data_IF_773410830793
#
_entry.id   IF_773410830793
#
_cell.length_a   1.000
_cell.length_b   1.000
_cell.length_c   1.000
_cell.angle_alpha   90.00
_cell.angle_beta   90.00
_cell.angle_gamma   90.00
#
_symmetry.space_group_name_H-M   'P 1'
#
loop_
_entity.id
_entity.type
_entity.pdbx_description
1 polymer ?
#
# COMPACT_ATOMS: atom_id res chain seq x y z
N UNK A 1 31.22 -4.58 23.59
CA UNK A 1 30.93 -3.72 24.55
C UNK A 1 29.83 -2.92 23.93
N UNK A 2 29.12 -2.42 24.47
CA UNK A 2 28.01 -2.97 25.63
C UNK A 2 26.87 -2.35 25.05
N UNK A 3 25.46 -2.77 25.79
CA UNK A 3 24.74 -2.99 25.59
C UNK A 3 24.52 -1.83 26.80
N UNK A 4 23.04 -0.68 26.17
CA UNK A 4 22.69 0.18 27.92
C UNK A 4 20.88 0.42 27.04
N UNK A 5 20.31 -0.50 27.80
CA UNK A 5 19.38 -0.44 28.11
C UNK A 5 19.17 0.09 29.78
N UNK A 6 18.69 1.47 30.22
CA UNK A 6 18.70 2.00 31.31
C UNK A 6 17.38 1.39 32.30
N UNK A 7 17.92 0.78 33.44
CA UNK A 7 17.52 0.31 34.36
C UNK A 7 17.11 1.43 35.34
N UNK A 8 15.43 1.86 35.63
CA UNK A 8 15.47 2.32 37.11
C UNK A 8 15.01 1.37 38.00
N UNK A 9 15.38 1.23 39.09
CA UNK A 9 14.60 0.76 40.42
C UNK A 9 13.42 1.86 41.11
N UNK A 10 12.96 1.17 41.94
CA UNK A 10 12.64 0.86 43.76
C UNK A 10 11.49 1.09 43.95
N UNK A 11 10.57 -0.42 44.50
CA UNK A 11 10.24 -0.58 45.94
C UNK A 11 9.65 -0.07 46.46
N UNK A 12 8.15 -1.01 47.43
CA UNK A 12 8.07 -0.70 48.55
C UNK A 12 7.90 -2.09 48.65
N UNK A 13 8.55 -2.48 49.72
CA UNK A 13 8.02 -3.86 50.24
C UNK A 13 6.79 -3.43 50.99
N UNK A 14 5.52 -4.16 51.09
CA UNK A 14 4.79 -4.65 52.43
C UNK A 14 4.71 -5.89 52.74
N UNK A 15 5.12 -6.71 53.38
CA UNK A 15 5.55 -8.27 54.13
C UNK A 15 4.00 -7.81 54.71
N UNK A 16 2.95 -8.75 54.51
CA UNK A 16 2.09 -9.66 54.93
C UNK A 16 1.76 -10.90 55.39
N UNK A 17 2.43 -11.74 55.89
CA UNK A 17 2.56 -12.83 56.30
C UNK A 17 1.44 -13.45 56.57
N UNK A 18 0.75 -14.27 55.49
CA UNK A 18 -0.29 -15.42 55.79
C UNK A 18 0.37 -16.27 57.28
N UNK A 19 -0.63 -15.90 58.33
CA UNK A 19 -0.55 -17.31 59.42
C UNK A 19 -1.62 -17.90 58.36
N UNK A 20 -0.99 -19.22 58.32
CA UNK A 20 -1.36 -20.45 57.89
C UNK A 20 -2.06 -21.29 60.06
N UNK A 21 -3.25 -22.01 59.62
CA UNK A 21 -3.86 -22.77 60.50
C UNK A 21 -3.28 -23.85 60.66
N UNK A 22 -2.63 -24.61 61.98
CA UNK A 22 -2.11 -25.77 62.46
C UNK A 22 -2.82 -26.60 62.41
N UNK A 23 -3.65 -28.03 61.46
CA UNK A 23 -4.92 -28.61 61.95
C UNK A 23 -4.15 -30.14 61.95
N UNK A 24 -4.30 -30.68 63.27
CA UNK A 24 -4.22 -32.26 63.87
C UNK A 24 -4.35 -33.03 63.44
N UNK A 25 -3.78 -33.97 63.32
CA UNK A 25 -4.25 -35.91 62.00
C UNK A 25 -4.55 -36.86 63.18
N UNK A 26 -5.40 -37.09 63.71
CA UNK A 26 -6.22 -38.53 64.09
C UNK A 26 -7.05 -39.38 63.27
N UNK A 27 -5.96 -40.22 62.54
CA UNK A 27 -6.26 -41.60 62.19
C UNK A 27 -5.04 -42.45 61.78
N UNK A 28 -4.70 -43.90 62.60
CA UNK A 28 -4.29 -44.34 62.71
C UNK A 28 -3.93 -45.48 61.01
N UNK A 29 -3.13 -45.10 60.04
CA UNK A 29 -3.18 -46.30 59.11
C UNK A 29 -2.26 -47.47 59.09
N UNK A 30 -2.01 -48.50 59.71
CA UNK A 30 -0.85 -49.24 59.51
C UNK A 30 -0.36 -50.15 57.88
N UNK A 31 0.58 -49.41 57.84
CA UNK A 31 1.10 -49.83 55.95
C UNK A 31 1.13 -49.42 54.72
N UNK A 32 1.53 -47.96 54.82
CA UNK A 32 1.71 -47.15 54.26
C UNK A 32 1.79 -45.21 54.57
N UNK A 33 2.94 -44.81 54.66
CA UNK A 33 2.39 -43.40 54.89
C UNK A 33 2.43 -42.75 53.33
N UNK A 34 1.23 -42.32 52.91
CA UNK A 34 0.69 -41.44 52.34
C UNK A 34 -0.09 -40.87 51.95
N UNK A 35 -1.29 -41.83 52.44
CA UNK A 35 -2.87 -41.73 51.77
C UNK A 35 -3.63 -41.80 52.89
N UNK A 36 -4.51 -40.64 53.49
CA UNK A 36 -5.70 -40.62 54.13
C UNK A 36 -6.82 -41.07 53.12
N UNK A 37 -7.44 -42.13 53.71
CA UNK A 37 -8.43 -42.88 52.85
C UNK A 37 -9.54 -41.87 52.58
N UNK A 38 -9.82 -42.50 51.74
CA UNK A 38 -11.15 -41.86 50.96
C UNK A 38 -12.22 -40.59 51.50
N UNK A 39 -12.43 -40.80 52.89
CA UNK A 39 -13.71 -40.06 53.63
C UNK A 39 -12.99 -38.82 53.95
N UNK A 40 -11.62 -39.04 54.82
CA UNK A 40 -11.72 -37.89 55.37
C UNK A 40 -10.34 -36.80 55.01
N UNK A 41 -10.77 -37.03 53.38
CA UNK A 41 -9.90 -36.05 52.07
C UNK A 41 -11.13 -35.33 51.92
N UNK A 42 -12.43 -35.85 52.15
CA UNK A 42 -13.98 -35.05 51.70
C UNK A 42 -14.08 -34.17 53.08
N UNK A 43 -13.61 -34.02 54.12
CA UNK A 43 -14.02 -33.33 55.29
C UNK A 43 -13.82 -31.73 55.34
N UNK A 44 -12.17 -31.53 54.91
CA UNK A 44 -11.53 -30.28 55.29
C UNK A 44 -11.39 -29.91 53.75
N UNK A 45 -12.19 -30.26 53.02
CA UNK A 45 -12.57 -29.39 51.67
C UNK A 45 -13.65 -28.62 51.82
N UNK A 46 -14.66 -28.64 52.80
CA UNK A 46 -15.98 -27.85 53.49
C UNK A 46 -15.54 -26.20 53.75
N UNK A 47 -14.88 -25.72 54.50
CA UNK A 47 -14.91 -24.33 54.61
C UNK A 47 -14.31 -23.41 54.04
N UNK A 48 -14.74 -22.29 53.36
CA UNK A 48 -13.35 -21.13 52.89
C UNK A 48 -14.07 -19.53 53.07
N UNK A 49 -13.42 -19.19 53.20
CA UNK A 49 -13.59 -17.29 53.67
C UNK A 49 -13.97 -16.45 52.20
N UNK A 50 -14.31 -15.70 52.15
CA UNK A 50 -15.28 -14.84 50.73
C UNK A 50 -14.75 -13.62 51.04
N UNK A 51 -14.08 -12.98 49.95
CA UNK A 51 -13.17 -11.85 49.74
C UNK A 51 -14.08 -11.18 48.37
N UNK A 52 -14.83 -9.98 48.39
CA UNK A 52 -15.44 -9.35 47.72
C UNK A 52 -14.24 -8.85 46.22
N UNK A 53 -13.22 -9.28 46.30
CA UNK A 53 -11.89 -9.27 45.11
C UNK A 53 -12.86 -10.29 44.28
N UNK A 54 -13.58 -11.49 43.87
CA UNK A 54 -13.89 -12.36 43.18
C UNK A 54 -15.04 -11.00 42.37
N UNK A 55 -16.12 -10.47 43.18
CA UNK A 55 -16.97 -9.97 42.99
C UNK A 55 -16.68 -8.56 41.93
N UNK A 56 -15.35 -7.81 41.76
CA UNK A 56 -15.03 -7.06 40.98
C UNK A 56 -14.05 -7.44 40.08
N UNK A 57 -12.74 -8.57 40.51
CA UNK A 57 -12.92 -9.14 39.09
C UNK A 57 -14.12 -10.05 37.90
N UNK A 58 -15.31 -9.86 38.68
CA UNK A 58 -16.69 -10.79 37.97
C UNK A 58 -17.07 -9.30 36.82
N UNK A 59 -17.24 -8.32 37.42
CA UNK A 59 -17.10 -6.94 36.86
C UNK A 59 -16.29 -6.43 35.79
N UNK A 60 -14.87 -7.05 36.23
CA UNK A 60 -14.00 -6.16 35.25
C UNK A 60 -13.70 -7.14 34.28
N UNK A 61 -14.18 -8.42 34.23
CA UNK A 61 -14.49 -9.83 33.27
C UNK A 61 -15.83 -9.85 32.24
N UNK A 62 -16.72 -9.14 33.14
CA UNK A 62 -17.80 -8.91 32.26
C UNK A 62 -17.91 -7.37 31.42
N UNK A 63 -17.03 -6.21 31.89
CA UNK A 63 -16.89 -5.59 30.62
C UNK A 63 -15.72 -5.79 29.42
N UNK A 64 -14.61 -6.69 29.86
CA UNK A 64 -13.78 -7.29 29.25
C UNK A 64 -14.43 -8.46 28.05
N UNK A 65 -15.30 -8.89 28.32
CA UNK A 65 -15.66 -9.51 27.28
C UNK A 65 -16.76 -9.35 26.78
N UNK A 66 -17.76 -7.58 27.02
CA UNK A 66 -18.09 -7.04 26.61
C UNK A 66 -17.67 -6.28 25.33
N UNK A 67 -16.41 -5.96 25.37
CA UNK A 67 -15.17 -5.27 24.60
C UNK A 67 -14.69 -6.60 23.78
N UNK A 68 -14.63 -7.35 23.89
CA UNK A 68 -13.85 -8.46 22.94
C UNK A 68 -15.34 -8.67 22.35
N UNK A 69 -16.47 -8.77 22.34
CA UNK A 69 -17.51 -9.26 21.94
C UNK A 69 -18.41 -8.28 20.91
N UNK A 70 -18.12 -6.69 21.33
CA UNK A 70 -17.99 -5.68 20.23
C UNK A 70 -17.03 -5.41 19.15
N UNK A 71 -15.72 -6.04 19.57
CA UNK A 71 -14.22 -6.08 18.51
C UNK A 71 -14.64 -7.41 17.40
N UNK A 72 -15.02 -8.79 18.33
CA UNK A 72 -15.15 -9.80 17.27
C UNK A 72 -16.55 -9.06 16.57
N UNK A 73 -17.77 -8.73 16.64
CA UNK A 73 -18.89 -8.36 16.11
C UNK A 73 -18.22 -7.43 14.70
N UNK A 74 -17.46 -6.39 15.54
CA UNK A 74 -16.85 -5.39 14.18
C UNK A 74 -16.13 -6.10 12.88
N UNK A 75 -15.44 -6.76 13.63
CA UNK A 75 -13.92 -8.18 12.90
C UNK A 75 -15.03 -8.83 11.97
N UNK A 76 -16.22 -9.27 12.42
CA UNK A 76 -16.89 -10.33 11.27
C UNK A 76 -17.68 -9.70 10.31
N UNK A 77 -18.52 -8.03 10.86
CA UNK A 77 -18.74 -7.26 9.44
C UNK A 77 -17.49 -6.87 8.83
N UNK A 78 -16.63 -6.29 9.02
CA UNK A 78 -15.40 -6.48 7.89
C UNK A 78 -15.41 -7.01 7.44
N UNK A 79 -15.44 -8.87 7.82
CA UNK A 79 -14.63 -9.77 7.55
C UNK A 79 -15.91 -10.20 6.29
N UNK A 80 -16.92 -9.83 6.55
CA UNK A 80 -18.52 -10.24 5.84
C UNK A 80 -18.40 -9.11 4.59
N UNK A 81 -18.32 -7.81 4.69
CA UNK A 81 -17.70 -7.00 3.75
C UNK A 81 -16.84 -7.37 2.73
N UNK A 82 -15.81 -7.91 2.80
CA UNK A 82 -14.55 -8.35 2.52
C UNK A 82 -14.97 -9.38 1.35
N UNK A 83 -15.93 -10.37 2.48
CA UNK A 83 -15.89 -11.43 1.47
C UNK A 83 -17.19 -11.18 0.14
N UNK A 84 -18.18 -10.31 0.55
CA UNK A 84 -19.24 -10.01 -0.37
C UNK A 84 -18.20 -9.27 -1.46
N UNK A 85 -17.57 -7.76 -1.25
CA UNK A 85 -16.69 -7.47 -2.31
C UNK A 85 -15.52 -8.41 -3.15
N UNK A 86 -15.15 -9.47 -2.62
CA UNK A 86 -14.52 -10.64 -2.98
C UNK A 86 -15.38 -11.21 -4.09
N UNK A 87 -17.02 -11.88 -3.63
CA UNK A 87 -17.93 -12.80 -4.29
C UNK A 87 -18.41 -11.77 -5.52
N UNK A 88 -18.53 -10.75 -5.45
CA UNK A 88 -18.96 -9.72 -6.41
C UNK A 88 -17.74 -9.49 -7.67
N UNK A 89 -16.62 -9.11 -7.21
CA UNK A 89 -15.18 -9.98 -8.21
C UNK A 89 -15.44 -11.04 -8.72
N UNK A 90 -15.78 -12.13 -8.13
CA UNK A 90 -15.46 -13.46 -8.87
C UNK A 90 -16.90 -13.71 -9.90
N UNK A 91 -18.31 -12.99 -9.05
CA UNK A 91 -19.28 -12.76 -10.56
C UNK A 91 -19.17 -12.17 -11.54
N UNK A 92 -18.26 -10.83 -11.57
CA UNK A 92 -17.71 -10.34 -12.74
C UNK A 92 -16.69 -10.88 -13.49
N UNK A 93 -15.82 -11.45 -12.91
CA UNK A 93 -14.73 -12.56 -13.80
C UNK A 93 -15.39 -13.75 -14.41
N UNK A 94 -16.47 -14.07 -13.56
CA UNK A 94 -17.67 -15.41 -14.52
C UNK A 94 -17.96 -14.76 -15.49
N UNK A 95 -18.63 -13.75 -15.35
CA UNK A 95 -19.42 -13.03 -16.27
C UNK A 95 -18.60 -12.62 -17.97
N UNK A 96 -17.04 -12.03 -17.33
CA UNK A 96 -16.13 -11.73 -18.18
C UNK A 96 -16.07 -13.35 -19.03
N UNK A 97 -15.97 -14.11 -18.24
CA UNK A 97 -15.09 -15.52 -18.72
C UNK A 97 -16.07 -16.08 -19.71
N UNK A 98 -17.64 -16.05 -19.31
CA UNK A 98 -18.89 -16.47 -19.85
C UNK A 98 -18.87 -15.83 -20.89
N UNK A 99 -19.00 -14.54 -21.25
CA UNK A 99 -18.92 -13.57 -22.82
C UNK A 99 -17.60 -14.38 -23.19
N UNK A 100 -16.51 -14.08 -23.22
CA UNK A 100 -15.06 -14.81 -23.63
C UNK A 100 -15.75 -16.27 -24.07
N UNK A 101 -16.12 -16.84 -23.26
CA UNK A 101 -16.08 -18.29 -24.23
C UNK A 101 -17.45 -18.51 -24.77
N UNK A 102 -18.15 -17.30 -24.82
CA UNK A 102 -19.32 -17.74 -25.91
C UNK A 102 -18.86 -17.21 -27.06
N UNK A 103 -17.84 -15.97 -26.94
CA UNK A 103 -17.34 -15.51 -28.53
C UNK A 103 -16.41 -16.46 -28.85
N UNK A 104 -15.76 -17.25 -28.19
CA UNK A 104 -14.48 -18.28 -28.23
C UNK A 104 -15.98 -19.23 -29.73
N UNK A 105 -16.58 -19.73 -28.89
CA UNK A 105 -18.02 -20.85 -28.89
C UNK A 105 -18.24 -20.46 -30.72
N UNK A 106 -18.80 -19.31 -30.57
CA UNK A 106 -19.19 -18.74 -31.88
C UNK A 106 -18.08 -18.82 -32.78
N UNK A 107 -16.55 -18.24 -32.71
CA UNK A 107 -15.61 -18.60 -33.44
C UNK A 107 -15.43 -20.13 -33.76
N UNK A 108 -15.50 -20.87 -33.08
CA UNK A 108 -14.87 -22.38 -33.24
C UNK A 108 -16.35 -22.61 -34.30
N UNK A 109 -17.78 -22.58 -33.90
CA UNK A 109 -18.71 -23.03 -34.77
C UNK A 109 -18.82 -22.45 -35.73
N UNK A 110 -18.12 -21.15 -36.27
CA UNK A 110 -17.99 -20.79 -37.61
C UNK A 110 -16.86 -21.07 -38.39
N UNK A 111 -15.97 -22.04 -37.44
CA UNK A 111 -14.90 -22.74 -38.16
C UNK A 111 -15.29 -24.34 -38.18
N UNK A 112 -16.24 -24.90 -37.38
CA UNK A 112 -16.82 -26.19 -38.21
C UNK A 112 -17.62 -26.17 -38.80
N UNK A 113 -18.38 -24.91 -39.50
CA UNK A 113 -19.23 -24.67 -40.42
C UNK A 113 -18.26 -24.77 -41.41
N UNK A 114 -17.42 -24.83 -41.90
CA UNK A 114 -16.23 -24.71 -42.75
C UNK A 114 -16.53 -26.29 -43.51
N UNK A 115 -16.68 -25.42 -45.50
CA UNK A 115 -17.02 -26.52 -46.12
C UNK A 115 -16.94 -27.81 -45.84
N UNK A 116 -17.74 -28.88 -46.16
CA UNK A 116 -17.34 -30.42 -45.87
C UNK A 116 -17.10 -31.27 -47.21
N UNK A 117 -16.75 -30.38 -48.39
CA UNK A 117 -15.89 -30.28 -49.46
C UNK A 117 -14.71 -30.62 -49.51
N UNK A 118 -13.93 -30.34 -48.28
CA UNK A 118 -12.20 -30.10 -47.96
C UNK A 118 -11.85 -31.87 -48.34
N UNK A 119 -11.18 -31.94 -49.75
CA UNK A 119 -10.87 -33.35 -50.27
C UNK A 119 -9.87 -33.87 -49.61
N UNK A 120 -10.04 -35.31 -48.61
CA UNK A 120 -9.10 -35.93 -47.81
C UNK A 120 -8.80 -36.73 -49.11
N UNK A 121 -7.72 -36.30 -49.82
CA UNK A 121 -6.53 -36.63 -50.49
C UNK A 121 -5.34 -36.28 -50.35
N UNK A 122 -4.25 -36.76 -50.20
CA UNK A 122 -2.81 -36.38 -50.31
C UNK A 122 -2.15 -36.86 -51.25
N UNK A 123 -2.90 -36.83 -52.51
CA UNK A 123 -2.51 -37.16 -53.68
C UNK A 123 -3.22 -36.21 -54.64
N UNK A 124 -2.55 -34.82 -54.66
CA UNK A 124 -3.87 -33.95 -55.50
C UNK A 124 -3.16 -33.64 -56.90
N UNK A 125 -4.13 -34.95 -57.99
CA UNK A 125 -3.89 -34.80 -59.48
C UNK A 125 -4.44 -33.29 -59.86
N UNK A 126 -5.12 -32.51 -58.94
CA UNK A 126 -5.72 -31.35 -59.39
C UNK A 126 -5.49 -30.43 -57.62
N UNK A 127 -5.11 -29.95 -57.46
CA UNK A 127 -4.43 -28.52 -56.67
C UNK A 127 -4.93 -27.70 -56.86
N UNK A 128 -6.25 -27.08 -56.38
CA UNK A 128 -6.35 -25.47 -56.92
C UNK A 128 -4.69 -25.20 -56.01
N UNK A 129 -4.55 -23.76 -57.45
CA UNK A 129 -3.05 -23.18 -56.80
C UNK A 129 -3.35 -22.96 -55.62
N UNK A 130 -2.17 -22.71 -54.86
CA UNK A 130 -2.31 -21.92 -53.46
C UNK A 130 -2.12 -20.68 -53.69
N UNK A 131 -3.92 -19.84 -53.62
CA UNK A 131 -4.01 -18.50 -53.37
C UNK A 131 -3.22 -17.58 -53.18
N UNK A 132 -2.51 -17.30 -54.01
CA UNK A 132 -1.31 -15.99 -53.68
C UNK A 132 -1.08 -15.11 -52.97
N UNK A 133 -0.28 -15.16 -51.71
CA UNK A 133 -0.10 -14.65 -50.50
C UNK A 133 -0.45 -13.18 -50.53
N UNK A 134 -0.19 -12.27 -51.99
CA UNK A 134 -1.40 -11.27 -52.21
C UNK A 134 -2.75 -11.20 -52.09
N UNK A 135 -3.32 -11.86 -52.16
CA UNK A 135 -4.77 -11.95 -52.25
C UNK A 135 -5.59 -11.48 -50.98
N UNK A 136 -4.56 -11.58 -49.94
CA UNK A 136 -5.17 -11.45 -48.74
C UNK A 136 -4.19 -10.20 -48.21
N UNK A 137 -3.17 -9.88 -48.42
CA UNK A 137 -2.57 -8.95 -48.04
C UNK A 137 -2.84 -7.71 -48.76
N UNK A 138 -3.52 -7.19 -49.46
CA UNK A 138 -4.16 -6.02 -50.25
C UNK A 138 -5.46 -5.90 -49.07
N UNK A 139 -6.12 -6.21 -48.51
CA UNK A 139 -7.27 -6.15 -47.38
C UNK A 139 -6.91 -5.59 -46.02
N UNK A 140 -5.84 -6.39 -45.80
CA UNK A 140 -4.89 -6.55 -44.56
C UNK A 140 -4.13 -4.71 -44.49
N UNK A 141 -3.51 -4.77 -45.69
CA UNK A 141 -2.74 -3.48 -46.03
C UNK A 141 -3.77 -1.98 -45.72
N UNK A 142 -4.95 -2.29 -46.16
CA UNK A 142 -6.09 -1.43 -45.98
C UNK A 142 -6.30 -1.08 -44.72
N UNK A 143 -6.81 -2.10 -44.00
CA UNK A 143 -7.16 -2.01 -42.61
C UNK A 143 -5.97 -1.91 -41.82
N UNK A 144 -4.80 -1.84 -41.96
CA UNK A 144 -3.69 -1.24 -41.31
C UNK A 144 -3.31 0.17 -41.20
N UNK A 145 -3.88 0.38 -42.55
CA UNK A 145 -3.38 1.84 -43.24
C UNK A 145 -4.74 2.53 -41.99
N UNK A 146 -6.13 1.92 -42.10
CA UNK A 146 -7.18 2.58 -42.13
C UNK A 146 -6.94 2.81 -40.21
N UNK A 147 -5.83 1.94 -39.51
CA UNK A 147 -5.78 1.93 -38.26
C UNK A 147 -4.56 2.96 -37.80
N UNK A 148 -3.66 3.18 -39.27
CA UNK A 148 -2.75 3.79 -38.78
C UNK A 148 -3.46 5.29 -39.12
N UNK A 149 -3.99 5.51 -39.56
CA UNK A 149 -4.76 6.91 -39.82
C UNK A 149 -5.75 7.86 -38.88
N UNK A 150 -6.28 6.29 -38.19
CA UNK A 150 -7.39 6.81 -36.94
C UNK A 150 -6.70 6.91 -35.83
N UNK A 151 -5.33 6.29 -35.67
CA UNK A 151 -4.18 6.42 -34.91
C UNK A 151 -3.34 7.96 -34.60
N UNK A 152 -3.01 8.45 -35.66
CA UNK A 152 -2.48 9.55 -36.16
C UNK A 152 -3.71 10.27 -35.68
N UNK A 153 -5.11 10.37 -36.36
CA UNK A 153 -6.06 11.82 -36.12
C UNK A 153 -6.30 11.64 -34.58
N UNK A 154 -6.29 10.59 -33.83
CA UNK A 154 -6.37 10.62 -32.52
C UNK A 154 -5.19 11.93 -31.72
N UNK A 155 -3.98 11.11 -31.90
CA UNK A 155 -2.61 11.92 -31.81
C UNK A 155 -2.90 13.59 -32.22
N UNK A 156 -3.40 14.08 -33.70
CA UNK A 156 -3.49 15.15 -34.09
C UNK A 156 -4.52 16.00 -32.91
N UNK A 157 -5.70 14.86 -32.76
CA UNK A 157 -6.99 16.16 -31.88
C UNK A 157 -5.96 15.89 -30.36
N UNK A 158 -5.23 14.93 -29.50
CA UNK A 158 -4.57 15.03 -28.71
C UNK A 158 -3.61 16.59 -28.42
N UNK A 159 -2.99 16.74 -29.32
CA UNK A 159 -1.57 17.76 -29.30
C UNK A 159 -2.72 18.97 -29.92
N UNK A 160 -3.81 19.01 -30.22
CA UNK A 160 -4.62 20.13 -30.40
C UNK A 160 -5.20 21.05 -29.41
N UNK A 161 -5.48 19.80 -28.36
CA UNK A 161 -6.49 19.94 -26.95
C UNK A 161 -4.88 20.46 -25.92
N UNK A 162 -3.64 19.62 -25.92
CA UNK A 162 -2.67 20.70 -25.44
C UNK A 162 -2.08 21.90 -26.04
N UNK A 163 -2.49 22.40 -27.17
CA UNK A 163 -1.70 23.41 -27.34
C UNK A 163 -2.66 24.46 -27.18
N UNK A 164 -4.79 24.17 -26.92
CA UNK A 164 -5.63 25.00 -26.86
C UNK A 164 -5.27 24.97 -25.11
N UNK A 165 -5.02 24.46 -24.40
CA UNK A 165 -4.79 23.87 -22.64
C UNK A 165 -3.83 25.15 -23.10
N UNK A 166 -2.97 25.03 -23.22
CA UNK A 166 -1.26 25.74 -23.35
C UNK A 166 -1.55 27.56 -23.35
N UNK A 167 -2.47 27.77 -24.48
CA UNK A 167 -2.76 29.15 -24.81
C UNK A 167 -3.74 29.53 -23.60
N UNK A 168 -4.57 29.08 -22.94
CA UNK A 168 -5.61 29.17 -21.80
C UNK A 168 -4.43 29.56 -20.78
N UNK A 169 -3.65 28.27 -21.01
CA UNK A 169 -2.38 29.15 -19.44
C UNK A 169 -1.98 30.52 -19.29
N UNK A 170 -1.05 30.75 -21.05
CA UNK A 170 -0.84 32.04 -21.39
C UNK A 170 -1.50 33.28 -20.92
N UNK A 171 -3.34 32.95 -21.34
CA UNK A 171 -3.89 34.12 -21.03
C UNK A 171 -4.16 34.59 -20.21
N UNK A 172 -4.42 33.62 -18.74
CA UNK A 172 -4.79 33.61 -18.03
C UNK A 172 -3.54 34.23 -17.23
N UNK A 173 -2.23 34.14 -17.41
CA UNK A 173 -0.92 34.34 -16.80
C UNK A 173 -1.04 35.92 -17.73
N UNK A 174 -1.09 36.53 -18.65
CA UNK A 174 -0.75 37.45 -19.12
C UNK A 174 -2.47 38.10 -18.01
N UNK A 175 -3.62 38.19 -18.45
CA UNK A 175 -4.53 38.70 -17.47
C UNK A 175 -4.05 38.74 -16.68
N UNK A 176 -3.75 37.92 -15.35
CA UNK A 176 -3.25 38.08 -13.91
C UNK A 176 -2.00 38.92 -13.73
N UNK A 177 -1.25 39.41 -14.84
CA UNK A 177 -0.29 40.15 -14.74
C UNK A 177 -1.05 41.59 -15.15
N UNK A 178 -1.51 41.63 -15.59
CA UNK A 178 -2.23 43.01 -16.24
C UNK A 178 -2.81 43.31 -14.92
N UNK A 179 -3.32 42.74 -14.11
CA UNK A 179 -4.17 42.88 -13.12
C UNK A 179 -3.28 43.67 -11.35
N UNK A 180 -2.64 42.79 -11.72
CA UNK A 180 -1.22 43.07 -10.57
C UNK A 180 -1.06 44.38 -11.02
N UNK A 181 -0.61 44.67 -12.48
CA UNK A 181 0.33 45.70 -12.67
C UNK A 181 -0.65 47.26 -12.40
N UNK A 182 -1.93 46.95 -12.58
CA UNK A 182 -3.13 47.98 -12.53
C UNK A 182 -2.84 47.68 -10.88
N UNK A 183 -3.20 46.98 -10.04
CA UNK A 183 -3.59 47.04 -8.77
C UNK A 183 -2.37 47.85 -8.24
N UNK A 184 -0.47 48.00 -8.41
CA UNK A 184 0.27 48.55 -8.14
C UNK A 184 0.29 49.83 -8.84
N UNK A 185 -0.11 49.99 -9.83
CA UNK A 185 -0.61 51.24 -10.17
C UNK A 185 -1.54 52.22 -8.94
N UNK A 186 -2.35 51.61 -8.85
CA UNK A 186 -3.91 51.97 -7.96
C UNK A 186 -3.34 52.46 -7.12
N UNK A 187 -2.65 51.61 -6.08
CA UNK A 187 -1.73 51.54 -4.76
C UNK A 187 -0.66 52.54 -4.85
N UNK A 188 0.64 52.74 -6.02
CA UNK A 188 1.47 53.40 -5.97
C UNK A 188 0.49 55.31 -5.97
N UNK A 189 -0.85 55.22 -7.09
CA UNK A 189 -1.59 56.64 -7.03
C UNK A 189 -2.15 57.09 -5.86
N UNK A 190 -2.86 55.98 -4.89
CA UNK A 190 -3.27 55.96 -3.80
C UNK A 190 -2.06 56.59 -2.90
N UNK A 191 -0.99 55.99 -2.69
CA UNK A 191 0.38 56.42 -1.66
C UNK A 191 0.82 57.99 -2.31
N UNK A 192 0.67 58.04 -3.53
CA UNK A 192 1.44 59.84 -4.30
C UNK A 192 0.18 60.51 -3.40
N UNK A 193 -1.46 60.09 -3.98
CA UNK A 193 -2.11 60.89 -3.13
C UNK A 193 -2.24 61.19 -1.71
N UNK A 194 -1.88 60.50 -0.74
CA UNK A 194 -1.87 60.47 0.58
C UNK A 194 -0.46 61.32 1.10
N UNK A 195 0.81 61.19 0.65
CA UNK A 195 1.70 61.91 0.59
C UNK A 195 1.78 63.20 0.35
N UNK A 196 0.72 63.78 -1.04
CA UNK A 196 0.11 64.86 -1.19
C UNK A 196 -0.64 65.54 0.01
N UNK A 197 -1.62 64.77 0.26
CA UNK A 197 -2.05 65.44 1.15
C UNK A 197 -1.86 65.64 2.44
N UNK A 198 -0.39 65.12 2.86
CA UNK A 198 -0.09 65.34 3.97
C UNK A 198 0.78 66.49 4.09
N UNK A 199 1.87 66.73 2.80
CA UNK A 199 2.24 67.81 2.38
C UNK A 199 1.33 68.99 2.10
N UNK A 200 0.01 68.86 1.62
CA UNK A 200 -0.83 70.10 2.04
C UNK A 200 -1.46 70.38 3.18
N UNK A 201 -1.08 69.48 3.82
CA UNK A 201 -2.13 70.08 5.89
C UNK A 201 -0.42 70.57 6.11
N UNK A 202 0.64 70.01 5.85
CA UNK A 202 2.02 70.59 6.73
C UNK A 202 2.26 72.42 5.75
N UNK A 203 1.94 72.32 4.44
CA UNK A 203 2.50 73.72 3.89
C UNK A 203 0.61 74.47 4.82
N UNK A 204 -0.30 74.14 5.34
CA UNK A 204 -1.27 75.08 5.18
C UNK A 204 -1.25 75.03 7.02
N UNK A 205 -0.71 73.80 7.90
CA UNK A 205 0.03 74.74 9.21
C UNK A 205 0.85 75.24 8.92
N UNK A 206 1.94 75.85 7.95
CA UNK A 206 3.27 76.46 8.34
C UNK A 206 2.67 78.01 7.58
N UNK A 207 1.56 77.57 6.91
CA UNK A 207 0.95 79.00 6.36
C UNK A 207 0.43 79.58 7.61
N UNK A 208 -0.72 79.16 8.31
CA UNK A 208 -1.63 79.46 9.40
C UNK A 208 -0.38 79.66 10.35
N UNK A 209 0.88 78.97 10.43
CA UNK A 209 1.87 79.59 11.72
C UNK A 209 2.78 80.84 11.28
N UNK A 210 3.42 80.97 9.94
CA UNK A 210 3.13 82.38 9.13
C UNK A 210 2.32 83.86 9.72
N UNK A 211 1.15 83.33 9.26
CA UNK A 211 0.07 84.20 9.89
C UNK A 211 -0.02 84.68 10.92
N UNK A 212 -0.09 83.45 11.60
CA UNK A 212 0.21 84.14 13.39
C UNK A 212 1.58 84.57 14.04
N UNK A 213 2.38 84.67 12.87
CA UNK A 213 3.14 85.22 13.47
C UNK A 213 3.71 86.73 12.32
N UNK A 214 3.00 87.23 11.55
CA UNK A 214 2.68 88.54 11.27
C UNK A 214 1.86 89.57 12.15
N UNK A 215 2.97 89.70 12.69
CA UNK A 215 2.51 90.70 14.15
C UNK A 215 3.48 91.83 14.26
N UNK A 216 4.65 91.72 13.60
CA UNK A 216 5.87 92.48 13.58
C UNK A 216 6.25 93.37 12.33
N UNK A 217 6.49 94.22 12.12
CA UNK A 217 6.75 95.29 10.71
C UNK A 217 7.99 94.83 10.35
N UNK A 218 8.19 94.97 8.95
CA UNK A 218 9.27 95.51 8.05
C UNK A 218 10.53 95.07 8.63
N UNK A 219 11.06 94.61 6.77
CA UNK A 219 12.15 94.84 6.61
C UNK A 219 12.21 94.12 5.18
N UNK A 220 13.08 95.40 4.19
CA UNK A 220 13.63 94.59 3.07
C UNK A 220 14.63 94.30 2.84
N UNK A 221 14.74 92.94 2.04
CA UNK A 221 16.14 92.66 1.28
C UNK A 221 15.58 91.68 -0.08
N UNK A 222 15.19 92.25 -0.97
CA UNK A 222 15.93 91.12 -2.36
C UNK A 222 17.44 91.31 -2.53
N UNK A 223 17.80 90.08 -1.79
CA UNK A 223 19.37 89.76 -2.00
C UNK A 223 19.00 88.50 -3.65
N UNK A 224 19.65 88.56 -4.16
CA UNK A 224 19.61 87.90 -5.58
C UNK A 224 20.54 86.82 -5.12
N UNK A 225 19.87 85.40 -6.03
CA UNK A 225 19.94 84.00 -5.50
C UNK A 225 18.94 83.34 -5.39
N UNK A 226 18.85 82.12 -6.05
CA UNK A 226 18.24 81.23 -5.95
C UNK A 226 16.71 80.73 -6.64
N UNK A 227 16.64 81.61 -7.55
CA UNK A 227 15.50 81.18 -8.60
C UNK A 227 16.15 80.13 -9.69
N UNK A 228 16.48 79.12 -8.92
CA UNK A 228 17.36 78.02 -10.08
C UNK A 228 16.23 76.83 -9.52
N UNK A 229 15.69 77.33 -10.60
CA UNK A 229 14.19 75.75 -10.90
C UNK A 229 15.13 74.65 -10.91
N UNK A 230 14.56 73.91 -9.34
CA UNK A 230 15.06 72.31 -9.11
C UNK A 230 14.87 71.11 -10.17
N UNK A 231 14.82 71.46 -11.26
CA UNK A 231 15.50 70.98 -12.74
C UNK A 231 16.33 71.65 -13.21
N UNK A 232 17.01 70.74 -13.63
CA UNK A 232 18.19 71.60 -14.33
C UNK A 232 17.78 71.54 -15.91
N UNK A 233 18.26 72.66 -16.60
CA UNK A 233 18.32 73.00 -18.13
C UNK A 233 19.54 72.47 -18.25
N UNK A 234 20.30 70.96 -17.83
CA UNK A 234 21.25 70.22 -18.11
C UNK A 234 21.44 68.71 -17.97
N UNK A 235 19.65 68.46 -18.13
CA UNK A 235 19.44 66.61 -17.62
C UNK A 235 19.59 66.30 -19.45
N UNK A 236 19.99 67.29 -20.55
CA UNK A 236 20.01 66.99 -21.70
C UNK A 236 21.10 67.26 -22.44
N UNK A 237 22.26 67.35 -22.10
CA UNK A 237 23.36 67.39 -22.92
C UNK A 237 23.43 66.62 -23.49
N UNK A 238 24.32 67.09 -24.89
CA UNK A 238 24.11 65.59 -26.11
C UNK A 238 25.00 64.29 -25.23
N UNK A 239 26.34 64.98 -24.50
CA UNK A 239 27.54 64.40 -23.78
C UNK A 239 26.63 63.10 -23.03
N UNK A 240 25.48 63.93 -22.18
CA UNK A 240 25.37 62.81 -21.40
C UNK A 240 23.93 61.69 -22.13
N UNK A 241 23.46 62.42 -22.85
CA UNK A 241 22.60 61.30 -23.53
C UNK A 241 23.55 60.59 -24.47
N UNK A 242 24.64 60.47 -25.43
CA UNK A 242 25.62 59.49 -25.40
C UNK A 242 26.27 58.78 -24.44
N UNK A 243 26.54 59.19 -23.36
CA UNK A 243 27.17 58.52 -22.36
C UNK A 243 25.63 57.40 -21.75
N UNK A 244 24.46 58.20 -21.97
CA UNK A 244 23.19 56.99 -21.26
C UNK A 244 23.14 55.63 -22.70
N UNK A 245 23.24 56.19 -23.54
CA UNK A 245 23.26 55.63 -24.96
C UNK A 245 24.63 54.24 -24.95
N UNK A 246 25.48 54.74 -24.63
CA UNK A 246 26.55 53.94 -23.90
C UNK A 246 26.09 52.75 -22.99
N UNK A 247 25.79 53.14 -21.94
CA UNK A 247 25.19 52.38 -20.89
C UNK A 247 24.55 51.12 -21.01
N UNK A 248 23.53 51.98 -22.14
CA UNK A 248 22.10 51.04 -22.50
C UNK A 248 22.86 49.58 -23.27
N UNK A 249 23.46 50.38 -24.35
CA UNK A 249 24.50 49.34 -25.25
C UNK A 249 25.36 48.06 -24.09
N UNK A 250 26.24 48.90 -23.57
CA UNK A 250 27.18 48.00 -22.47
C UNK A 250 25.79 47.04 -21.91
N UNK A 251 25.10 47.56 -21.50
CA UNK A 251 23.56 46.59 -20.64
C UNK A 251 23.64 45.39 -21.42
N UNK A 252 22.87 46.20 -22.75
CA UNK A 252 22.83 44.97 -23.52
C UNK A 252 23.56 43.99 -24.20
N UNK A 253 24.64 44.34 -24.08
CA UNK A 253 26.42 43.18 -24.43
C UNK A 253 26.24 42.60 -23.33
N UNK A 254 26.08 42.74 -22.02
CA UNK A 254 25.98 41.61 -21.03
C UNK A 254 24.92 41.24 -20.91
N UNK A 255 23.69 41.63 -21.56
CA UNK A 255 22.56 40.24 -21.31
C UNK A 255 22.64 39.55 -22.66
N UNK A 256 23.52 40.00 -23.74
CA UNK A 256 23.17 38.75 -24.56
C UNK A 256 24.17 37.54 -24.50
N UNK A 257 25.43 38.32 -23.42
CA UNK A 257 26.32 37.14 -22.89
C UNK A 257 25.71 36.40 -21.72
N UNK A 258 25.18 37.04 -20.76
CA UNK A 258 24.48 36.05 -19.88
C UNK A 258 23.69 35.13 -20.38
N UNK A 259 22.85 34.94 -21.57
CA UNK A 259 21.97 34.75 -22.54
C UNK A 259 22.51 33.56 -23.19
N UNK A 260 23.71 33.70 -23.49
CA UNK A 260 24.24 33.17 -24.35
C UNK A 260 25.27 31.79 -23.33
N UNK A 261 25.68 32.39 -22.04
CA UNK A 261 25.65 31.48 -21.01
C UNK A 261 25.05 30.71 -21.01
N UNK A 262 23.74 31.30 -20.63
CA UNK A 262 22.69 30.44 -19.85
C UNK A 262 22.42 29.18 -20.71
N UNK A 263 22.18 29.71 -21.68
CA UNK A 263 22.31 28.34 -23.26
C UNK A 263 23.28 27.06 -23.09
N UNK A 264 24.33 27.80 -22.93
CA UNK A 264 25.55 26.85 -22.72
C UNK A 264 25.35 25.43 -21.70
N UNK A 265 25.05 26.20 -20.49
CA UNK A 265 25.10 25.42 -19.32
C UNK A 265 23.54 24.76 -19.00
N UNK A 266 22.50 25.36 -19.82
CA UNK A 266 20.97 24.23 -20.12
C UNK A 266 21.99 23.35 -21.02
N UNK A 267 22.87 23.81 -22.44
CA UNK A 267 23.25 21.93 -22.72
C UNK A 267 23.70 21.72 -22.24
N UNK A 268 25.38 22.32 -21.14
CA UNK A 268 25.60 21.13 -20.90
C UNK A 268 24.72 20.39 -19.96
N UNK A 269 23.79 20.96 -19.07
CA UNK A 269 23.16 19.87 -18.32
C UNK A 269 22.42 19.09 -18.94
N UNK A 270 21.52 19.28 -19.74
CA UNK A 270 21.25 18.15 -20.45
C UNK A 270 21.78 16.71 -21.02
N UNK A 271 23.03 17.11 -21.47
CA UNK A 271 23.92 16.11 -22.17
C UNK A 271 24.34 15.68 -21.02
N UNK A 272 24.67 16.48 -19.48
CA UNK A 272 25.61 15.20 -18.65
C UNK A 272 23.64 14.64 -17.92
N UNK A 273 22.39 15.15 -18.25
CA UNK A 273 21.59 14.22 -17.84
C UNK A 273 21.45 13.07 -18.17
N UNK A 274 21.79 13.31 -19.90
CA UNK A 274 21.40 11.98 -21.33
C UNK A 274 22.48 11.27 -20.68
N UNK A 275 23.39 11.19 -19.78
CA UNK A 275 24.77 10.07 -20.06
C UNK A 275 24.25 9.41 -18.91
N UNK A 276 24.01 9.88 -17.69
CA UNK A 276 22.90 9.51 -16.60
C UNK A 276 21.95 8.57 -16.78
N UNK A 277 21.16 9.53 -17.53
CA UNK A 277 19.92 8.36 -18.36
C UNK A 277 20.81 7.11 -18.98
N UNK A 278 21.56 7.12 -19.89
CA UNK A 278 22.22 6.13 -20.51
C UNK A 278 22.92 5.33 -19.53
N UNK A 279 23.23 5.55 -18.31
CA UNK A 279 24.16 4.52 -17.58
C UNK A 279 22.90 3.96 -17.12
N UNK A 280 22.07 4.57 -16.53
CA UNK A 280 20.44 3.79 -15.95
C UNK A 280 19.85 2.92 -16.97
N UNK A 281 19.84 3.06 -18.39
CA UNK A 281 19.06 2.25 -18.99
C UNK A 281 19.84 0.79 -19.30
N UNK A 282 21.83 1.03 -19.39
CA UNK A 282 22.51 -0.09 -19.51
C UNK A 282 21.93 -0.76 -18.48
N UNK A 283 22.29 -0.40 -17.09
CA UNK A 283 22.05 -1.03 -15.88
C UNK A 283 20.97 -2.16 -16.17
N UNK A 284 20.05 -1.13 -15.94
CA UNK A 284 18.11 -1.91 -16.51
C UNK A 284 18.42 -2.65 -17.13
N UNK A 285 18.83 -2.95 -18.29
CA UNK A 285 19.13 -3.85 -19.28
C UNK A 285 19.88 -5.15 -18.86
N UNK A 286 21.26 -4.70 -18.00
CA UNK A 286 21.84 -5.93 -17.57
C UNK A 286 21.39 -6.42 -16.66
N UNK A 287 20.42 -5.64 -15.68
CA UNK A 287 19.99 -6.07 -14.68
C UNK A 287 18.93 -7.38 -14.78
N UNK A 288 17.92 -6.36 -16.18
CA UNK A 288 16.60 -7.48 -16.80
C UNK A 288 17.32 -9.02 -17.79
N UNK A 289 18.54 -8.96 -18.23
CA UNK A 289 19.14 -10.04 -18.53
C UNK A 289 19.93 -11.37 -17.13
N UNK A 290 20.13 -10.56 -16.68
CA UNK A 290 20.63 -11.17 -15.19
C UNK A 290 19.11 -11.69 -15.01
N UNK A 291 18.18 -11.47 -14.35
CA UNK A 291 16.75 -11.71 -13.86
C UNK A 291 16.07 -13.19 -14.95
N UNK A 292 16.37 -13.10 -16.11
CA UNK A 292 15.95 -14.02 -17.22
C UNK A 292 17.07 -15.18 -16.97
N UNK A 293 17.85 -14.71 -16.82
CA UNK A 293 19.18 -15.43 -16.83
C UNK A 293 18.88 -16.64 -15.32
N UNK A 294 18.85 -15.86 -14.03
CA UNK A 294 18.36 -16.62 -12.67
C UNK A 294 17.28 -17.12 -12.90
N UNK A 295 16.34 -16.74 -13.09
CA UNK A 295 14.71 -17.48 -13.76
C UNK A 295 15.16 -18.96 -14.55
N UNK A 296 15.71 -19.10 -15.60
CA UNK A 296 16.11 -19.77 -16.53
C UNK A 296 17.09 -20.84 -15.64
N UNK A 297 17.84 -20.75 -14.92
CA UNK A 297 18.70 -21.11 -13.81
C UNK A 297 17.67 -21.67 -12.79
N UNK A 298 17.02 -21.17 -11.94
CA UNK A 298 16.18 -21.74 -10.65
C UNK A 298 15.64 -22.72 -11.32
N UNK A 299 14.43 -22.43 -12.78
CA UNK A 299 13.96 -23.37 -13.30
C UNK A 299 14.27 -24.80 -13.75
N UNK A 300 15.65 -24.32 -14.24
CA UNK A 300 16.13 -25.97 -14.73
C UNK A 300 16.95 -26.89 -13.31
N UNK A 301 17.38 -26.19 -11.95
CA UNK A 301 17.68 -26.48 -11.04
C UNK A 301 16.49 -27.03 -10.38
N UNK A 302 15.38 -26.82 -10.57
CA UNK A 302 14.00 -27.18 -10.14
C UNK A 302 13.16 -28.76 -10.82
N UNK A 303 13.77 -28.35 -12.29
CA UNK A 303 13.33 -29.71 -13.19
C UNK A 303 14.54 -30.74 -13.18
N UNK A 304 15.60 -30.43 -12.71
CA UNK A 304 16.96 -31.61 -12.55
C UNK A 304 16.49 -32.37 -10.86
N UNK A 305 16.18 -31.26 -9.82
CA UNK A 305 15.78 -31.75 -8.22
C UNK A 305 14.61 -32.59 -8.69
N UNK A 306 13.33 -32.84 -9.15
CA UNK A 306 12.06 -33.26 -9.68
C UNK A 306 12.74 -34.67 -10.03
N UNK A 307 13.29 -34.14 -11.27
CA UNK A 307 13.96 -35.77 -12.41
C UNK A 307 14.80 -36.61 -11.57
N UNK A 308 15.38 -36.17 -10.68
CA UNK A 308 15.97 -37.22 -9.40
C UNK A 308 15.60 -37.77 -8.76
N UNK A 309 13.79 -36.82 -8.18
CA UNK A 309 13.05 -37.21 -6.56
C UNK A 309 12.25 -38.55 -7.28
N UNK A 310 11.91 -37.90 -8.51
CA UNK A 310 11.28 -39.09 -9.53
C UNK A 310 11.65 -40.39 -9.94
N UNK A 311 12.70 -40.29 -10.23
CA UNK A 311 14.01 -41.64 -10.09
C UNK A 311 13.89 -42.30 -9.11
N UNK A 312 14.36 -41.48 -7.68
CA UNK A 312 14.45 -42.00 -6.48
C UNK A 312 12.96 -42.66 -5.92
N UNK A 313 11.94 -41.77 -6.45
CA UNK A 313 10.39 -42.45 -5.75
C UNK A 313 10.13 -43.98 -6.89
N UNK A 314 10.98 -43.86 -8.01
CA UNK A 314 10.16 -44.98 -8.80
C UNK A 314 10.84 -46.32 -8.61
N UNK A 315 12.13 -45.81 -8.16
CA UNK A 315 13.01 -46.55 -7.34
C UNK A 315 12.10 -47.47 -5.82
N UNK A 316 12.43 -46.49 -5.36
CA UNK A 316 11.72 -46.92 -3.97
C UNK A 316 9.99 -47.66 -4.19
N UNK A 317 9.22 -47.50 -5.20
CA UNK A 317 7.71 -48.00 -5.41
C UNK A 317 8.33 -49.14 -6.05
N UNK A 318 9.02 -49.22 -6.72
CA UNK A 318 9.93 -51.03 -7.36
C UNK A 318 10.32 -51.84 -6.06
N UNK A 319 10.94 -51.36 -5.37
CA UNK A 319 11.56 -52.16 -3.60
C UNK A 319 10.42 -52.11 -3.16
N UNK A 320 9.41 -51.31 -2.98
CA UNK A 320 8.26 -51.76 -2.01
C UNK A 320 6.71 -52.59 -2.47
N UNK A 321 6.65 -52.61 -3.82
CA UNK A 321 6.39 -53.43 -4.27
C UNK A 321 6.41 -55.04 -4.24
N UNK A 322 7.98 -54.90 -4.19
CA UNK A 322 8.84 -56.15 -4.09
C UNK A 322 8.72 -57.00 -2.42
N UNK A 323 8.95 -56.29 -1.59
CA UNK A 323 8.91 -56.14 -0.51
C UNK A 323 7.40 -57.03 -0.19
N UNK A 324 6.67 -55.98 -1.06
CA UNK A 324 5.14 -56.21 -0.53
C UNK A 324 4.81 -57.79 -1.36
N UNK A 325 5.24 -58.13 -2.04
CA UNK A 325 4.97 -59.73 -2.65
C UNK A 325 5.61 -60.56 -1.74
N UNK A 326 6.79 -60.50 -1.37
CA UNK A 326 7.47 -61.31 -0.31
C UNK A 326 6.73 -61.44 0.97
N UNK A 327 6.42 -60.30 1.50
CA UNK A 327 5.52 -59.80 3.08
C UNK A 327 3.97 -60.91 2.73
N UNK A 328 3.03 -60.87 1.12
CA UNK A 328 2.09 -61.69 1.11
C UNK A 328 2.79 -62.93 0.60
N UNK A 329 3.31 -63.31 0.47
CA UNK A 329 4.15 -64.79 0.62
C UNK A 329 4.36 -64.86 2.58
N UNK A 330 4.89 -64.24 2.62
CA UNK A 330 5.02 -64.57 4.51
C UNK A 330 3.29 -64.86 5.20
N UNK A 331 2.26 -63.98 4.81
CA UNK A 331 1.45 -63.76 5.75
C UNK A 331 0.75 -64.89 5.33
N UNK A 332 0.93 -66.30 5.22
CA UNK A 332 0.10 -66.82 5.40
C UNK A 332 -0.62 -67.83 6.83
N UNK A 333 -0.23 -67.17 7.46
CA UNK A 333 -0.68 -66.63 8.92
C UNK A 333 -2.66 -65.95 9.52
N UNK A 334 -2.74 -66.19 10.34
CA UNK A 334 -4.21 -65.68 10.11
C UNK A 334 -4.11 -64.65 11.19
N UNK A 335 -4.45 -63.49 11.01
CA UNK A 335 -4.60 -62.14 12.42
C UNK A 335 -4.72 -62.58 13.95
N UNK A 336 -5.78 -63.87 13.90
CA UNK A 336 -5.80 -64.63 15.15
C UNK A 336 -4.77 -65.17 15.63
N UNK A 337 -3.46 -65.59 15.13
CA UNK A 337 -2.04 -66.16 15.32
C UNK A 337 -1.13 -64.92 16.14
N UNK A 338 -1.77 -63.65 15.77
CA UNK A 338 -0.50 -62.37 16.28
C UNK A 338 -1.41 -61.96 17.46
N UNK A 339 -2.54 -62.18 18.10
CA UNK A 339 -2.99 -61.79 19.49
C UNK A 339 -2.80 -62.67 20.66
N UNK A 340 -2.00 -63.71 20.05
CA UNK A 340 -2.05 -64.60 21.41
C UNK A 340 -0.60 -63.88 22.21
N UNK A 341 -0.25 -62.85 21.92
CA UNK A 341 1.28 -62.31 22.47
C UNK A 341 1.09 -61.23 23.89
N UNK A 342 -0.09 -61.07 24.13
CA UNK A 342 -0.72 -60.04 25.32
C UNK A 342 -1.30 -60.91 26.61
N UNK A 343 -0.82 -60.44 27.58
CA UNK A 343 -1.17 -61.02 29.08
C UNK A 343 -1.90 -59.56 29.69
N UNK A 344 -3.49 -60.03 30.25
CA UNK A 344 -4.28 -59.16 31.08
C UNK A 344 -4.58 -59.16 32.77
N UNK A 345 -4.62 -58.16 33.44
CA UNK A 345 -4.34 -58.21 34.87
C UNK A 345 -6.20 -58.72 35.60
N UNK A 346 -6.17 -59.26 36.98
CA UNK A 346 -7.79 -60.18 37.10
C UNK A 346 -8.70 -59.16 37.90
N UNK A 347 -8.45 -57.96 37.98
CA UNK A 347 -9.34 -56.68 38.18
C UNK A 347 -10.24 -56.03 36.72
N UNK A 348 -9.58 -56.21 35.93
CA UNK A 348 -10.18 -56.04 35.22
C UNK A 348 -10.65 -57.73 33.86
N UNK A 349 -10.62 -58.62 34.26
CA UNK A 349 -11.80 -59.90 34.18
C UNK A 349 -12.54 -60.06 34.97
N UNK A 350 -13.12 -58.77 35.44
CA UNK A 350 -14.65 -59.12 35.17
C UNK A 350 -15.75 -58.76 34.27
N UNK A 351 -16.50 -59.96 34.72
CA UNK A 351 -17.40 -60.34 33.68
C UNK A 351 -18.64 -59.19 32.66
N UNK A 352 -18.53 -60.03 31.91
CA UNK A 352 -19.63 -59.48 30.63
C UNK A 352 -20.92 -59.19 30.57
N UNK A 353 -21.41 -59.09 31.83
CA UNK A 353 -22.75 -59.74 32.41
C UNK A 353 -23.07 -58.18 33.42
N UNK A 354 -22.32 -57.85 33.66
CA UNK A 354 -22.22 -56.46 34.60
C UNK A 354 -23.58 -55.36 34.21
N UNK A 355 -24.55 -55.62 34.36
CA UNK A 355 -25.92 -54.55 34.20
C UNK A 355 -25.62 -54.04 36.22
N UNK A 356 -24.93 -52.75 35.16
CA UNK A 356 -24.92 -52.04 36.47
C UNK A 356 -25.83 -50.95 37.71
N UNK A 357 -24.99 -50.41 38.44
CA UNK A 357 -25.64 -49.23 39.20
C UNK A 357 -24.63 -48.36 38.60
N UNK A 358 -24.73 -47.20 38.41
CA UNK A 358 -24.45 -45.71 38.40
C UNK A 358 -22.84 -45.20 38.33
N UNK A 359 -23.06 -45.81 36.80
CA UNK A 359 -22.01 -44.39 35.83
C UNK A 359 -22.21 -43.34 35.76
N UNK A 360 -22.25 -42.54 37.07
CA UNK A 360 -22.55 -41.10 36.64
C UNK A 360 -21.45 -40.83 36.73
N UNK A 361 -21.18 -39.86 35.72
CA UNK A 361 -19.39 -38.93 35.14
C UNK A 361 -19.75 -37.88 36.15
N UNK A 362 -18.40 -37.48 36.07
CA UNK A 362 -18.71 -36.01 36.88
C UNK A 362 -18.98 -34.76 35.67
N UNK A 363 -19.50 -35.23 34.80
CA UNK A 363 -20.02 -34.44 34.09
C UNK A 363 -21.60 -34.33 33.55
N UNK A 364 -22.45 -35.20 34.07
CA UNK A 364 -23.70 -35.06 34.57
C UNK A 364 -24.36 -34.37 35.12
N UNK A 365 -24.79 -33.38 35.31
CA UNK A 365 -26.05 -32.37 36.28
C UNK A 365 -27.35 -32.54 35.98
N UNK A 366 -27.88 -33.50 37.25
CA UNK A 366 -29.40 -33.79 37.45
C UNK A 366 -30.16 -32.14 37.51
N UNK A 367 -30.89 -32.24 36.47
CA UNK A 367 -31.54 -30.60 36.23
C UNK A 367 -32.90 -31.09 37.40
N UNK A 368 -33.34 -30.49 38.46
CA UNK A 368 -34.70 -31.02 38.84
C UNK A 368 -35.94 -30.45 38.40
N UNK A 369 -36.71 -31.92 38.29
CA UNK A 369 -38.15 -31.11 37.27
C UNK A 369 -38.04 -31.92 35.53
N UNK A 370 -37.18 -32.54 35.56
CA UNK A 370 -36.74 -33.00 34.04
C UNK A 370 -36.47 -34.89 34.19
N UNK A 371 -37.06 -35.48 33.47
CA UNK A 371 -36.73 -37.11 33.64
C UNK A 371 -35.14 -37.26 32.59
N UNK A 372 -34.60 -36.25 32.38
CA UNK A 372 -33.36 -36.57 31.27
C UNK A 372 -31.89 -35.85 32.21
N UNK A 373 -31.71 -36.43 31.69
CA UNK A 373 -29.49 -36.58 32.46
C UNK A 373 -28.73 -35.75 30.98
N UNK A 374 -28.22 -35.08 30.99
CA UNK A 374 -27.58 -34.73 30.23
C UNK A 374 -25.78 -35.30 30.32
#
# INVERSE_FOLDING_TARGET
MNKCFVNFRSSYRQSHTAREPVVQACCDHHGSGQEICYLCHQREQRNVYMPFTEEKARRDKEEDLLLRKYSEMKNTEHLLQEKEKKALLKRELHDMQKSNFEVAEMKHARKKERDVNFMQSYLFHHRPETPPLFTKMLPYSKELQKQIELKNLASLREQEKENFESQAEQINLATSLTKQREDYFKERSRKMNLYKTILDKQVHEKTLSQQQSCGIEEEENIREGEGAGYFGKNDVTAELLAEKKRKANEVMKEQFKMMAQRKREEILKRMKEQREEEKILRKNRTDLLNDRAMKCQLNYELYKDLESDWKHRAMLKQQNLQKAKEKAQQLDMLLQDQCNRYHRCQQCKRCLWNRGSGNIWADTYFIPGSRYFI
#
